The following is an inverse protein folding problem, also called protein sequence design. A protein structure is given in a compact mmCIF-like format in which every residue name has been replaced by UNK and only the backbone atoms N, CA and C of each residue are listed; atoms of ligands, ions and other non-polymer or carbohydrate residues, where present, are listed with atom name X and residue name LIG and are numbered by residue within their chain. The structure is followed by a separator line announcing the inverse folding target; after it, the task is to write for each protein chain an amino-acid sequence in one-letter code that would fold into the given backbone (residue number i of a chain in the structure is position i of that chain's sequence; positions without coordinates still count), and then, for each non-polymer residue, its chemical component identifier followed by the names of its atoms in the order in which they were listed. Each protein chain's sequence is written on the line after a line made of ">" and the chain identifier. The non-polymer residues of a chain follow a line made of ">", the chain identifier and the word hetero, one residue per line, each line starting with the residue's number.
data_IF_420931192729
#
_entry.id   IF_420931192729
#
_cell.length_a   1.000
_cell.length_b   1.000
_cell.length_c   1.000
_cell.angle_alpha   90.00
_cell.angle_beta   90.00
_cell.angle_gamma   90.00
#
_symmetry.space_group_name_H-M   'P 1'
#
loop_
_entity.id
_entity.type
_entity.pdbx_description
1 polymer ?
#
# COMPACT_ATOMS: atom_id res chain seq x y z
N UNK A 1 2.78 14.78 29.06
CA UNK A 1 3.52 14.03 30.13
C UNK A 1 2.41 13.30 31.23
N UNK A 2 2.32 12.07 31.39
CA UNK A 2 2.08 11.75 32.38
C UNK A 2 2.04 9.65 32.59
N UNK A 3 2.60 10.17 33.61
CA UNK A 3 3.62 8.51 34.11
C UNK A 3 2.73 7.71 34.85
N UNK A 4 2.10 6.73 34.28
CA UNK A 4 1.41 5.64 34.54
C UNK A 4 2.45 4.90 35.60
N UNK A 5 1.66 4.38 36.63
CA UNK A 5 2.49 4.11 37.67
C UNK A 5 2.78 2.60 37.22
N UNK A 6 3.99 1.94 37.52
CA UNK A 6 4.05 0.42 37.38
C UNK A 6 3.80 -0.95 38.17
N UNK A 7 2.01 -1.15 37.61
CA UNK A 7 1.84 -2.55 37.90
C UNK A 7 2.91 -3.54 37.83
N UNK A 8 3.27 -4.34 39.15
CA UNK A 8 3.83 -5.56 39.34
C UNK A 8 2.74 -6.47 38.60
N UNK A 9 2.52 -7.61 37.18
CA UNK A 9 1.80 -8.00 36.64
C UNK A 9 2.44 -9.32 36.61
N UNK A 10 2.49 -10.23 37.55
CA UNK A 10 2.54 -11.60 37.18
C UNK A 10 1.40 -11.92 36.22
N UNK A 11 1.84 -11.22 34.56
CA UNK A 11 1.11 -11.16 34.01
C UNK A 11 1.18 -13.20 33.40
N UNK A 12 0.55 -14.30 33.63
CA UNK A 12 -0.05 -15.04 32.65
C UNK A 12 0.20 -14.14 31.42
N UNK A 13 0.67 -14.55 30.16
CA UNK A 13 1.19 -14.12 29.00
C UNK A 13 -0.29 -14.11 28.15
N UNK A 14 -0.36 -12.76 27.58
CA UNK A 14 -1.64 -12.80 27.28
C UNK A 14 -2.13 -13.65 26.15
N UNK A 15 -3.25 -14.22 26.44
CA UNK A 15 -4.05 -15.46 26.38
C UNK A 15 -4.22 -14.73 24.58
N UNK A 16 -3.41 -15.68 23.84
CA UNK A 16 -3.26 -15.52 22.69
C UNK A 16 -4.89 -16.78 21.91
N UNK A 17 -5.76 -15.91 21.83
CA UNK A 17 -7.13 -16.78 21.29
C UNK A 17 -6.77 -17.16 19.64
N UNK A 18 -5.68 -16.64 18.93
CA UNK A 18 -5.41 -17.57 17.35
C UNK A 18 -5.15 -19.25 17.93
N UNK A 19 -5.57 -19.63 16.72
CA UNK A 19 -5.65 -21.03 16.26
C UNK A 19 -4.46 -20.95 15.82
N UNK A 20 -3.87 -22.68 16.04
CA UNK A 20 -2.31 -22.97 15.04
C UNK A 20 -2.07 -22.71 13.91
N UNK A 21 -3.93 -22.82 13.49
CA UNK A 21 -3.73 -22.87 11.75
C UNK A 21 -3.50 -21.33 11.81
N UNK A 22 -4.13 -20.06 12.48
CA UNK A 22 -3.80 -19.06 12.14
C UNK A 22 -2.44 -18.26 12.10
N UNK A 23 -1.49 -18.84 13.35
CA UNK A 23 -0.48 -18.62 13.59
C UNK A 23 0.80 -19.28 12.39
N UNK A 24 0.14 -20.28 12.27
CA UNK A 24 1.23 -20.54 10.73
C UNK A 24 1.29 -19.87 9.68
N UNK A 25 -0.52 -19.58 9.39
CA UNK A 25 -0.57 -18.81 8.68
C UNK A 25 0.28 -17.05 8.49
N UNK A 26 0.07 -16.58 9.60
CA UNK A 26 0.89 -15.06 10.20
C UNK A 26 2.34 -15.40 10.06
N UNK A 27 3.08 -16.57 10.60
CA UNK A 27 4.38 -17.21 10.45
C UNK A 27 4.74 -17.46 8.62
N UNK A 28 3.89 -17.77 7.97
CA UNK A 28 4.36 -17.81 6.51
C UNK A 28 4.32 -16.75 5.83
N UNK A 29 3.25 -16.00 5.91
CA UNK A 29 3.24 -14.07 5.49
C UNK A 29 4.50 -13.82 5.94
N UNK A 30 5.19 -13.20 5.15
CA UNK A 30 6.48 -12.20 4.62
C UNK A 30 6.10 -10.96 5.78
N UNK A 31 5.07 -10.32 5.72
CA UNK A 31 4.26 -9.20 6.04
C UNK A 31 3.84 -9.24 7.72
N UNK A 32 3.52 -10.38 7.90
CA UNK A 32 3.40 -10.93 9.78
C UNK A 32 4.27 -11.68 10.23
N UNK A 33 5.00 -12.63 9.79
CA UNK A 33 6.49 -12.82 9.80
C UNK A 33 7.78 -12.00 11.15
N UNK A 34 7.46 -11.09 10.40
CA UNK A 34 8.88 -10.11 10.94
C UNK A 34 8.12 -8.82 11.30
N UNK A 35 8.22 -8.46 13.03
CA UNK A 35 7.25 -7.32 13.61
C UNK A 35 8.49 -6.46 13.91
N UNK A 36 9.65 -6.33 13.77
CA UNK A 36 10.97 -5.83 14.04
C UNK A 36 10.85 -3.88 13.82
N UNK A 37 9.96 -3.56 12.68
CA UNK A 37 9.78 -2.15 12.13
C UNK A 37 9.56 -1.12 12.88
N UNK A 38 9.92 -0.59 13.21
CA UNK A 38 9.81 1.26 13.45
C UNK A 38 9.03 1.77 13.28
N UNK A 39 8.25 2.54 13.87
CA UNK A 39 7.09 3.28 13.47
C UNK A 39 7.41 4.54 12.74
N UNK A 40 8.85 5.02 12.20
CA UNK A 40 9.38 5.90 11.57
C UNK A 40 9.37 5.27 9.46
N UNK A 41 9.72 3.78 9.71
CA UNK A 41 9.77 3.29 8.78
C UNK A 41 8.63 2.86 8.32
N UNK A 42 7.55 2.54 8.79
CA UNK A 42 6.27 2.78 8.99
C UNK A 42 5.43 3.50 7.68
N UNK A 43 6.15 4.95 8.90
CA UNK A 43 5.34 6.36 8.03
C UNK A 43 6.22 6.69 7.10
N UNK A 44 7.39 6.53 6.61
CA UNK A 44 7.53 6.47 5.36
C UNK A 44 7.56 5.65 4.09
N UNK A 45 7.65 4.00 3.98
CA UNK A 45 6.77 3.34 3.44
C UNK A 45 5.08 3.79 3.27
N UNK A 46 4.49 4.25 3.88
CA UNK A 46 3.04 4.80 3.69
C UNK A 46 3.24 6.12 2.68
N UNK A 47 4.30 7.19 3.21
CA UNK A 47 4.32 8.07 2.58
C UNK A 47 4.54 8.24 1.38
N UNK A 48 5.52 6.84 0.85
CA UNK A 48 6.16 6.50 -0.70
C UNK A 48 4.97 5.92 -1.58
N UNK A 49 4.33 5.13 -0.54
CA UNK A 49 3.33 4.46 -1.39
C UNK A 49 2.07 5.46 -1.92
N UNK A 50 1.65 6.53 -1.28
CA UNK A 50 0.69 7.83 -1.46
C UNK A 50 1.14 8.42 -2.36
N UNK A 51 2.57 8.81 -1.96
CA UNK A 51 3.16 9.84 -2.85
C UNK A 51 3.33 9.56 -4.79
N UNK A 52 3.01 8.29 -4.72
CA UNK A 52 3.08 7.57 -5.97
C UNK A 52 1.74 7.85 -7.57
N UNK A 53 1.61 7.20 -7.87
CA UNK A 53 -0.26 7.28 -8.76
C UNK A 53 -1.05 8.37 -8.16
N UNK A 54 -0.74 8.17 -6.84
CA UNK A 54 -2.40 9.42 -6.13
C UNK A 54 -2.31 10.65 -6.90
N UNK A 55 -0.68 11.27 -6.32
CA UNK A 55 -0.51 12.51 -6.88
C UNK A 55 -0.29 12.93 -8.30
N UNK A 56 0.35 11.86 -9.10
CA UNK A 56 0.68 12.33 -10.07
C UNK A 56 -0.99 13.19 -10.92
N UNK A 57 -2.18 13.05 -10.85
CA UNK A 57 -3.41 13.03 -11.20
C UNK A 57 -3.84 14.50 -10.57
N UNK A 58 -3.49 14.68 -9.42
CA UNK A 58 -3.93 16.12 -8.45
C UNK A 58 -3.70 16.95 -9.31
N UNK A 59 -2.58 17.56 -9.54
CA UNK A 59 -2.52 18.83 -10.60
C UNK A 59 -3.44 18.74 -11.35
N UNK A 60 -3.78 17.76 -12.34
CA UNK A 60 -4.90 18.11 -13.25
C UNK A 60 -6.53 18.23 -12.51
N UNK A 61 -6.54 17.39 -11.69
CA UNK A 61 -7.86 17.55 -10.84
C UNK A 61 -8.11 19.03 -10.38
N UNK A 62 -6.99 19.32 -9.74
CA UNK A 62 -7.16 21.49 -9.10
C UNK A 62 -6.99 21.98 -10.67
N UNK A 63 -6.50 21.63 -11.70
CA UNK A 63 -6.86 22.74 -12.87
C UNK A 63 -8.30 22.79 -12.95
N UNK A 64 -9.04 21.62 -13.19
CA UNK A 64 -10.10 21.41 -13.10
C UNK A 64 -11.00 22.38 -12.54
N UNK A 65 -11.12 22.03 -11.09
CA UNK A 65 -11.89 22.36 -9.49
C UNK A 65 -11.74 23.43 -9.42
N UNK A 66 -10.58 24.24 -9.95
CA UNK A 66 -9.92 25.25 -9.35
C UNK A 66 -9.57 25.56 -8.03
N UNK A 67 -8.95 26.73 -7.60
CA UNK A 67 -7.85 26.44 -6.33
C UNK A 67 -9.04 26.47 -5.00
N UNK A 68 -10.29 27.22 -5.27
CA UNK A 68 -11.29 27.40 -4.09
C UNK A 68 -11.62 26.09 -3.78
N UNK A 69 -12.75 25.81 -4.71
CA UNK A 69 -13.48 24.19 -4.73
C UNK A 69 -11.85 23.24 -4.20
N UNK A 70 -10.49 22.85 -5.09
CA UNK A 70 -10.05 22.09 -4.87
C UNK A 70 -9.63 21.90 -3.46
N UNK A 71 -8.61 22.63 -3.09
CA UNK A 71 -8.44 23.18 -1.01
C UNK A 71 -9.21 22.31 -0.52
N UNK A 72 -10.76 22.90 -0.63
CA UNK A 72 -12.03 22.61 0.08
C UNK A 72 -11.99 21.26 0.40
N UNK A 73 -12.05 20.45 -1.19
CA UNK A 73 -12.21 19.01 -1.13
C UNK A 73 -11.11 18.21 -0.70
N UNK A 74 -10.31 18.19 -1.16
CA UNK A 74 -8.60 18.24 -0.50
C UNK A 74 -8.48 18.09 1.26
N UNK A 75 -9.10 18.99 1.51
CA UNK A 75 -8.82 19.53 3.30
C UNK A 75 -10.53 18.69 3.85
N UNK A 76 -11.59 18.20 3.11
CA UNK A 76 -12.05 17.67 3.77
C UNK A 76 -11.96 15.68 3.17
N UNK A 77 -11.66 15.65 2.48
CA UNK A 77 -11.28 14.40 2.16
C UNK A 77 -9.94 14.02 3.06
N UNK A 78 -8.98 14.83 3.69
CA UNK A 78 -8.07 14.53 4.95
C UNK A 78 -8.54 14.38 5.85
N UNK A 79 -9.43 15.26 6.23
CA UNK A 79 -10.21 15.25 7.51
C UNK A 79 -10.85 13.76 7.40
N UNK A 80 -11.70 13.06 6.52
CA UNK A 80 -12.53 12.00 6.36
C UNK A 80 -11.39 10.97 6.66
N UNK A 81 -10.01 11.10 6.39
CA UNK A 81 -8.90 9.80 5.65
C UNK A 81 -8.83 9.51 7.35
N UNK A 82 -8.46 10.64 7.87
CA UNK A 82 -8.03 10.91 9.60
C UNK A 82 -9.01 10.26 10.53
N UNK A 83 -10.32 10.03 10.33
CA UNK A 83 -10.85 9.61 11.09
C UNK A 83 -11.48 8.19 10.70
N UNK A 84 -10.84 8.03 9.30
CA UNK A 84 -11.40 6.34 9.00
C UNK A 84 -9.91 5.94 9.69
N UNK A 85 -9.13 6.48 9.31
CA UNK A 85 -7.50 5.49 9.79
C UNK A 85 -7.74 5.60 11.70
N UNK A 86 -8.03 6.78 12.13
CA UNK A 86 -8.58 6.67 13.42
C UNK A 86 -8.89 5.48 14.18
N UNK A 87 -10.57 5.33 13.69
CA UNK A 87 -11.26 3.88 13.64
C UNK A 87 -10.83 3.08 13.37
N UNK A 88 -9.99 2.40 11.96
CA UNK A 88 -9.18 1.33 11.90
C UNK A 88 -8.38 1.14 12.99
N UNK A 89 -8.00 2.05 13.37
CA UNK A 89 -6.71 1.49 14.54
C UNK A 89 -7.46 0.81 16.30
N UNK A 90 -8.64 1.58 16.44
CA UNK A 90 -9.05 0.85 17.59
C UNK A 90 -9.89 0.56 17.32
N UNK A 91 -10.49 -0.45 16.26
CA UNK A 91 -11.49 -1.66 15.93
C UNK A 91 -9.84 -2.63 15.47
N UNK A 92 -8.83 -2.20 15.59
CA UNK A 92 -7.45 -3.59 15.07
C UNK A 92 -7.53 -4.19 16.15
N UNK A 93 -7.92 -3.71 18.00
CA UNK A 93 -7.90 -4.02 18.97
C UNK A 93 -8.93 -4.04 20.14
N UNK A 94 -10.03 -4.07 19.34
CA UNK A 94 -10.55 -3.79 19.88
C UNK A 94 -11.67 -4.91 21.19
N UNK A 95 -10.95 -6.16 21.16
CA UNK A 95 -11.12 -7.55 21.63
C UNK A 95 -9.90 -7.87 22.46
N UNK A 96 -9.78 -7.47 23.95
CA UNK A 96 -8.45 -7.75 24.66
C UNK A 96 -8.34 -8.91 24.20
N UNK A 97 -6.97 -9.05 23.55
CA UNK A 97 -6.50 -10.38 23.33
C UNK A 97 -6.59 -10.86 21.73
N UNK A 98 -7.15 -10.19 20.98
CA UNK A 98 -7.03 -10.59 19.72
C UNK A 98 -7.09 -9.27 19.00
N UNK A 99 -5.85 -9.39 17.84
CA UNK A 99 -5.55 -8.39 17.13
C UNK A 99 -6.62 -8.80 15.59
N UNK A 100 -6.83 -7.44 15.27
CA UNK A 100 -7.58 -7.96 13.62
C UNK A 100 -7.05 -7.16 12.54
N UNK A 101 -5.47 -8.12 12.19
CA UNK A 101 -4.93 -7.79 11.29
C UNK A 101 -5.08 -7.35 9.88
N UNK A 102 -5.92 -8.37 9.17
CA UNK A 102 -7.01 -8.48 7.73
C UNK A 102 -8.18 -7.61 7.83
N UNK A 103 -8.48 -6.97 6.81
CA UNK A 103 -9.85 -6.66 6.22
C UNK A 103 -11.34 -6.82 6.65
N UNK A 104 -10.68 -7.84 5.76
CA UNK A 104 -11.88 -9.20 5.90
C UNK A 104 -12.02 -9.73 7.67
N UNK A 105 -11.36 -10.09 8.29
CA UNK A 105 -11.85 -10.25 9.80
C UNK A 105 -12.57 -9.48 10.53
N UNK A 106 -12.00 -8.53 10.18
CA UNK A 106 -12.71 -6.33 11.15
C UNK A 106 -13.96 -7.30 10.52
N UNK A 107 -14.46 -7.32 9.23
CA UNK A 107 -15.72 -7.08 8.22
C UNK A 107 -16.13 -8.16 9.13
N UNK A 108 -15.64 -9.38 9.13
CA UNK A 108 -16.40 -10.64 9.26
C UNK A 108 -16.69 -10.37 11.22
N UNK A 109 -16.23 -9.57 11.38
CA UNK A 109 -16.09 -9.12 13.35
C UNK A 109 -17.51 -8.58 13.17
N UNK A 110 -17.75 -7.26 12.25
CA UNK A 110 -18.76 -5.96 12.18
C UNK A 110 -19.72 -6.01 11.87
N UNK A 111 -19.72 -7.10 10.67
CA UNK A 111 -21.02 -7.58 9.93
C UNK A 111 -21.49 -9.12 9.94
N UNK A 112 -20.99 -9.40 10.46
CA UNK A 112 -21.01 -11.14 10.52
C UNK A 112 -20.08 -12.42 9.85
N UNK A 113 -20.00 -12.91 9.81
CA UNK A 113 -19.10 -14.07 8.92
C UNK A 113 -19.09 -14.14 7.57
N UNK A 114 -20.64 -14.02 6.90
CA UNK A 114 -20.53 -14.05 5.69
C UNK A 114 -21.37 -12.72 5.36
N UNK A 115 -21.58 -11.72 5.76
CA UNK A 115 -21.99 -10.40 5.14
C UNK A 115 -20.69 -9.80 5.25
N UNK A 116 -20.01 -9.97 6.18
CA UNK A 116 -18.83 -9.15 6.40
C UNK A 116 -17.88 -9.44 4.97
N UNK A 117 -17.71 -10.53 5.05
CA UNK A 117 -16.57 -11.23 3.71
C UNK A 117 -17.02 -10.59 2.33
N UNK A 118 -18.68 -10.68 1.94
CA UNK A 118 -18.84 -10.61 0.84
C UNK A 118 -19.16 -8.82 1.01
N UNK A 119 -19.09 -8.32 1.30
CA UNK A 119 -18.76 -6.54 1.92
C UNK A 119 -17.22 -6.23 1.68
N UNK A 120 -16.45 -6.65 2.31
CA UNK A 120 -15.11 -6.33 2.28
C UNK A 120 -14.51 -6.95 1.09
N UNK A 121 -14.51 -8.16 0.77
CA UNK A 121 -13.68 -8.29 0.22
C UNK A 121 -13.68 -8.02 -1.95
N UNK A 122 -15.09 -7.89 -1.83
CA UNK A 122 -14.50 -7.63 -3.68
C UNK A 122 -14.45 -5.84 -3.60
N UNK A 123 -15.12 -4.85 -2.32
CA UNK A 123 -14.44 -3.72 -2.67
C UNK A 123 -13.08 -3.82 -2.66
N UNK A 124 -11.89 -4.35 -2.08
CA UNK A 124 -10.95 -4.91 -1.61
C UNK A 124 -9.84 -5.17 -3.20
N UNK A 125 -10.67 -6.24 -3.91
CA UNK A 125 -10.53 -6.87 -4.81
C UNK A 125 -10.33 -5.96 -6.25
N UNK A 126 -11.78 -5.01 -6.01
CA UNK A 126 -11.91 -3.74 -7.01
C UNK A 126 -11.23 -3.18 -7.05
N UNK A 127 -10.67 -2.76 -5.29
CA UNK A 127 -9.62 -1.53 -5.53
C UNK A 127 -8.40 -1.72 -6.25
N UNK A 128 -7.53 -3.27 -5.45
CA UNK A 128 -6.14 -3.81 -6.24
C UNK A 128 -6.28 -4.09 -7.70
N UNK A 129 -7.52 -4.53 -8.57
CA UNK A 129 -7.24 -4.69 -9.57
C UNK A 129 -7.14 -3.65 -10.80
N UNK A 130 -7.90 -2.71 -10.53
CA UNK A 130 -7.87 -1.25 -10.43
C UNK A 130 -6.46 -0.19 -10.66
N UNK A 131 -6.02 -0.29 -9.61
CA UNK A 131 -4.82 -0.03 -9.39
C UNK A 131 -3.42 -0.62 -10.04
N UNK A 132 -3.47 -1.89 -10.27
CA UNK A 132 -2.59 -3.03 -10.95
C UNK A 132 -3.15 -2.50 -12.72
N UNK A 133 -3.91 -2.35 -13.35
CA UNK A 133 -4.40 -1.87 -14.27
C UNK A 133 -3.99 -0.19 -14.97
N UNK A 134 -3.98 1.01 -13.71
CA UNK A 134 -2.97 2.04 -14.02
C UNK A 134 -1.84 2.31 -13.85
N UNK A 135 -1.06 1.32 -12.77
CA UNK A 135 0.32 1.26 -12.70
C UNK A 135 0.47 0.46 -14.17
N UNK A 136 0.00 -0.29 -14.54
CA UNK A 136 0.56 -1.51 -15.63
C UNK A 136 0.49 -0.29 -17.01
N UNK A 137 -0.39 0.53 -17.66
CA UNK A 137 -0.82 1.86 -18.25
C UNK A 137 0.18 2.73 -18.06
N UNK A 138 0.51 3.48 -16.87
CA UNK A 138 1.34 4.74 -16.60
C UNK A 138 2.62 3.99 -16.58
N UNK A 139 3.32 2.98 -16.28
CA UNK A 139 4.64 2.76 -16.47
C UNK A 139 4.90 1.57 -18.19
N UNK A 140 4.18 1.75 -18.31
CA UNK A 140 4.45 1.63 -20.14
C UNK A 140 4.21 2.77 -20.84
N UNK A 141 3.48 3.89 -20.71
CA UNK A 141 3.43 5.19 -21.25
C UNK A 141 4.63 6.22 -20.88
N UNK A 142 5.51 5.78 -19.12
CA UNK A 142 6.63 6.36 -19.36
C UNK A 142 7.81 5.76 -19.72
N UNK A 143 7.68 4.14 -20.28
CA UNK A 143 9.16 3.44 -21.08
C UNK A 143 8.44 3.97 -22.43
N UNK A 144 7.23 4.46 -22.55
CA UNK A 144 7.43 4.52 -24.35
C UNK A 144 8.13 6.29 -24.40
N UNK A 145 7.94 7.03 -23.31
CA UNK A 145 8.54 8.51 -23.73
C UNK A 145 9.57 8.04 -23.33
N UNK A 146 10.44 7.61 -22.62
CA UNK A 146 11.45 6.82 -22.07
C UNK A 146 12.38 6.86 -23.66
N UNK A 147 11.79 6.20 -24.53
CA UNK A 147 12.40 5.25 -25.65
C UNK A 147 12.52 6.56 -26.82
N UNK A 148 11.08 7.59 -26.57
CA UNK A 148 10.54 8.89 -27.88
C UNK A 148 12.40 9.46 -27.22
N UNK A 149 12.59 9.91 -26.48
CA UNK A 149 13.58 10.65 -25.90
C UNK A 149 14.97 10.45 -26.16
N UNK A 150 15.86 9.04 -26.00
CA UNK A 150 16.24 8.45 -26.42
C UNK A 150 16.68 8.45 -27.79
N UNK A 151 15.68 7.77 -28.80
CA UNK A 151 15.88 7.65 -29.73
C UNK A 151 15.71 8.56 -30.72
N UNK A 152 15.38 9.86 -30.30
CA UNK A 152 15.86 11.36 -30.90
C UNK A 152 14.91 11.08 -32.28
N UNK A 153 13.99 10.80 -32.67
CA UNK A 153 13.27 10.25 -34.20
C UNK A 153 13.89 9.74 -35.08
N UNK A 154 14.59 8.93 -34.60
CA UNK A 154 15.49 7.84 -35.71
C UNK A 154 14.90 6.25 -34.76
N UNK A 155 13.97 6.20 -34.29
CA UNK A 155 13.45 5.14 -34.20
C UNK A 155 12.20 4.65 -34.80
N UNK A 156 11.67 3.37 -34.96
CA UNK A 156 10.46 3.16 -35.48
C UNK A 156 9.65 3.66 -34.31
N UNK A 157 8.27 4.19 -34.44
CA UNK A 157 7.08 4.30 -33.87
C UNK A 157 6.79 3.11 -33.38
N UNK A 158 6.53 2.72 -31.97
CA UNK A 158 6.33 1.43 -31.28
C UNK A 158 4.97 1.92 -31.17
N UNK A 159 3.93 0.77 -30.73
CA UNK A 159 2.61 0.69 -30.45
C UNK A 159 2.55 0.64 -29.27
N UNK A 160 2.06 1.62 -27.97
CA UNK A 160 1.96 1.32 -26.45
C UNK A 160 1.85 0.18 -26.23
N UNK A 161 1.15 -0.61 -26.29
CA UNK A 161 0.48 -1.97 -26.38
C UNK A 161 1.71 -2.85 -26.05
N UNK A 162 2.82 -2.35 -26.64
CA UNK A 162 3.90 -3.78 -26.77
C UNK A 162 5.19 -3.01 -25.52
N UNK A 163 5.05 -1.43 -25.20
CA UNK A 163 5.57 -0.99 -23.87
C UNK A 163 4.75 -1.99 -22.39
N UNK A 164 3.59 -1.67 -22.92
CA UNK A 164 2.81 -1.94 -21.58
C UNK A 164 3.46 -3.62 -21.42
N UNK A 165 3.06 -4.54 -22.34
CA UNK A 165 3.71 -5.97 -22.27
C UNK A 165 4.78 -6.28 -21.82
N UNK A 166 6.02 -5.16 -22.05
CA UNK A 166 7.57 -5.17 -21.74
C UNK A 166 7.64 -4.90 -20.28
N UNK A 167 6.44 -3.72 -19.62
CA UNK A 167 6.51 -3.50 -18.62
C UNK A 167 5.56 -4.52 -17.50
N UNK A 168 4.50 -5.01 -18.11
CA UNK A 168 4.32 -6.39 -17.48
C UNK A 168 4.64 -7.57 -17.37
N UNK A 169 6.03 -7.78 -18.32
CA UNK A 169 6.83 -8.75 -18.28
C UNK A 169 7.97 -8.84 -17.17
N UNK A 170 8.43 -7.71 -17.19
CA UNK A 170 9.00 -7.41 -16.04
C UNK A 170 8.32 -7.63 -14.72
N UNK A 171 7.59 -7.07 -14.00
CA UNK A 171 6.45 -6.79 -12.99
C UNK A 171 6.71 -8.05 -13.00
N UNK A 172 5.84 -8.99 -13.85
CA UNK A 172 5.24 -10.89 -13.59
C UNK A 172 6.67 -11.56 -13.16
N UNK A 173 8.31 -11.18 -13.10
CA UNK A 173 9.40 -11.58 -13.15
C UNK A 173 9.98 -11.70 -11.54
N UNK A 174 9.23 -10.18 -11.45
CA UNK A 174 9.92 -9.27 -10.13
C UNK A 174 8.63 -9.80 -8.71
N UNK A 175 7.51 -10.36 -9.44
CA UNK A 175 6.68 -10.79 -8.88
C UNK A 175 6.64 -12.70 -8.16
N UNK A 176 7.73 -13.17 -8.86
CA UNK A 176 8.12 -14.92 -8.69
C UNK A 176 8.77 -14.57 -7.73
N UNK A 177 9.68 -13.69 -7.10
CA UNK A 177 10.59 -13.48 -6.37
C UNK A 177 10.24 -13.68 -4.70
N UNK A 178 10.56 -14.05 -4.36
CA UNK A 178 9.67 -14.97 -2.79
C UNK A 178 10.07 -14.16 -1.78
N UNK A 179 11.07 -13.08 -1.78
CA UNK A 179 11.62 -12.60 -0.66
C UNK A 179 11.60 -11.41 -0.27
N UNK A 180 11.14 -10.64 0.25
CA UNK A 180 11.08 -8.99 1.00
C UNK A 180 12.95 -8.01 0.63
N UNK A 181 13.61 -9.21 0.97
CA UNK A 181 14.59 -9.02 0.66
C UNK A 181 15.84 -8.88 -0.75
N UNK A 182 15.10 -9.32 -1.68
CA UNK A 182 15.26 -9.29 -3.01
C UNK A 182 14.33 -8.13 -3.65
N UNK A 183 13.44 -7.72 -3.30
CA UNK A 183 12.63 -6.79 -3.29
C UNK A 183 13.10 -5.24 -2.70
N UNK A 184 14.00 -5.36 -1.73
CA UNK A 184 14.87 -4.15 -0.68
C UNK A 184 15.60 -3.82 -1.52
N UNK A 185 16.78 -4.72 -2.06
CA UNK A 185 17.97 -4.66 -3.42
C UNK A 185 17.56 -4.07 -4.43
N UNK A 186 16.42 -4.36 -5.28
CA UNK A 186 15.93 -3.46 -6.14
C UNK A 186 15.26 -2.16 -5.94
N UNK A 187 14.85 -1.85 -5.11
CA UNK A 187 14.10 -0.97 -4.52
C UNK A 187 15.69 -0.28 -4.09
N UNK A 188 16.53 -0.60 -3.11
CA UNK A 188 17.87 0.50 -3.08
C UNK A 188 18.48 0.68 -4.32
N UNK A 189 18.79 0.02 -5.35
CA UNK A 189 19.06 0.37 -6.52
C UNK A 189 18.55 1.29 -7.07
N UNK A 190 17.33 1.37 -7.27
CA UNK A 190 16.46 2.50 -7.93
C UNK A 190 16.43 3.61 -7.15
N UNK A 191 16.62 3.99 -5.44
CA UNK A 191 17.01 5.11 -4.63
C UNK A 191 18.23 5.45 -4.83
N UNK A 192 19.55 4.84 -5.09
CA UNK A 192 20.08 5.31 -5.64
C UNK A 192 20.64 6.13 -6.75
N UNK A 193 20.07 5.44 -8.35
CA UNK A 193 19.58 5.85 -9.20
C UNK A 193 18.65 7.21 -8.86
N UNK A 194 17.67 7.39 -8.52
CA UNK A 194 16.71 8.68 -8.09
C UNK A 194 17.93 9.77 -7.75
N UNK A 195 18.85 9.21 -6.65
CA UNK A 195 19.62 10.38 -6.24
C UNK A 195 20.52 11.23 -6.99
N UNK A 196 21.11 9.94 -8.07
CA UNK A 196 22.08 10.37 -9.12
C UNK A 196 21.33 11.18 -9.89
N UNK A 197 19.76 11.20 -10.35
CA UNK A 197 19.43 11.92 -11.02
C UNK A 197 19.35 13.36 -10.69
N UNK A 198 19.21 13.80 -9.19
CA UNK A 198 18.99 14.72 -8.52
C UNK A 198 20.37 15.29 -8.74
N UNK A 199 20.80 16.28 -9.87
CA UNK A 199 22.28 17.25 -9.78
C UNK A 199 22.48 18.08 -8.34
#
# INVERSE_FOLDING_TARGET
>A
MGTRPAENHTSLPPKDWRTVEERKIDDWLPVTASRNGKWWYSAFHNVTAMVGAGLLTLPYAMSELGWGPGVAVMTLSWIMTLYTLWQMVEMHEMVPGKRFDRYHELGQYAFGETLGLWIVVPQQLVVEISLDIVYMITGGKSLKKFHDLVCDGRCKDIKLSYFIMIFASAQFVISQLPNFDSIATISLAAALMSIWYIP
#
